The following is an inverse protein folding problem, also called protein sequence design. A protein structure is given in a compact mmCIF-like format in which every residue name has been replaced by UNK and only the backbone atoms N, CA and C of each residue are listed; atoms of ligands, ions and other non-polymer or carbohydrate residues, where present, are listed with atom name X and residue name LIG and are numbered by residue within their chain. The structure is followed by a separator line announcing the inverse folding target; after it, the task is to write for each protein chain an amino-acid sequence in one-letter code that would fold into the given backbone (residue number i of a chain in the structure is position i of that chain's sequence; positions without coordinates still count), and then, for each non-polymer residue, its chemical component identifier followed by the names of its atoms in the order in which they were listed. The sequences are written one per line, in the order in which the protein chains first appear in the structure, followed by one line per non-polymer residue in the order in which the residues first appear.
data_IF_558935051182
#
_entry.id   IF_558935051182
#
_cell.length_a   1.000
_cell.length_b   1.000
_cell.length_c   1.000
_cell.angle_alpha   90.00
_cell.angle_beta   90.00
_cell.angle_gamma   90.00
#
_symmetry.space_group_name_H-M   'P 1'
#
loop_
_entity.id
_entity.type
_entity.pdbx_description
1 polymer ?
#
# COMPACT_ATOMS: atom_id res chain seq x y z
N UNK A 1 7.49 30.59 19.41
CA UNK A 1 7.79 29.49 20.87
C UNK A 1 7.99 28.03 20.49
N UNK A 2 9.37 27.71 20.53
CA UNK A 2 9.77 26.34 20.15
C UNK A 2 9.24 25.31 21.27
N UNK A 3 7.60 25.24 21.56
CA UNK A 3 7.39 24.43 22.92
C UNK A 3 6.01 23.55 23.03
N UNK A 4 5.67 23.50 21.75
CA UNK A 4 4.58 22.79 21.39
C UNK A 4 4.75 21.59 21.29
N UNK A 5 5.86 21.32 20.29
CA UNK A 5 5.89 19.78 19.53
C UNK A 5 6.92 18.97 20.66
N UNK A 6 7.74 19.59 21.49
CA UNK A 6 8.30 18.61 22.61
C UNK A 6 7.81 17.76 23.37
N UNK A 7 6.26 18.33 23.82
CA UNK A 7 5.91 17.65 24.61
C UNK A 7 4.54 16.46 24.84
N UNK A 8 4.56 16.16 22.78
CA UNK A 8 4.08 15.12 22.57
C UNK A 8 4.76 13.47 22.46
N UNK A 9 6.27 14.00 22.31
CA UNK A 9 7.24 12.59 22.01
C UNK A 9 8.55 13.44 22.92
N UNK A 10 8.76 12.46 23.41
CA UNK A 10 10.23 12.04 24.34
C UNK A 10 11.54 12.10 23.71
N UNK A 11 11.85 11.34 22.74
CA UNK A 11 12.54 11.84 21.89
C UNK A 11 12.13 11.42 20.19
N UNK A 12 13.45 11.43 19.48
CA UNK A 12 13.06 11.34 17.95
C UNK A 12 12.78 10.33 17.56
N UNK A 13 13.02 8.71 18.00
CA UNK A 13 12.46 7.32 18.30
C UNK A 13 10.93 7.42 18.44
N UNK A 14 10.70 8.46 19.54
CA UNK A 14 9.17 8.21 19.85
C UNK A 14 8.73 8.91 18.54
N UNK A 15 8.77 10.15 18.62
CA UNK A 15 8.00 10.43 16.91
C UNK A 15 7.88 9.66 15.82
N UNK A 16 9.09 8.69 15.50
CA UNK A 16 9.14 7.88 14.32
C UNK A 16 8.30 7.08 14.51
N UNK A 17 8.19 6.68 15.23
CA UNK A 17 7.56 5.23 16.38
C UNK A 17 5.68 5.60 15.92
N UNK A 18 5.26 6.71 16.44
CA UNK A 18 4.15 7.46 16.14
C UNK A 18 3.94 7.72 15.04
N UNK A 19 4.79 8.12 14.35
CA UNK A 19 4.49 8.23 12.93
C UNK A 19 4.61 7.16 11.98
N UNK A 20 5.32 5.90 12.26
CA UNK A 20 4.76 4.65 11.69
C UNK A 20 3.50 3.88 12.38
N UNK A 21 3.20 3.97 13.59
CA UNK A 21 2.16 3.76 13.93
C UNK A 21 0.34 4.27 12.90
N UNK A 22 0.69 5.77 13.04
CA UNK A 22 -0.11 6.43 12.32
C UNK A 22 -0.25 5.70 10.66
N UNK A 23 1.05 5.54 10.05
CA UNK A 23 0.72 4.95 8.68
C UNK A 23 0.42 4.11 8.78
N UNK A 24 0.76 3.07 9.21
CA UNK A 24 -0.21 1.81 9.51
C UNK A 24 -1.56 1.65 9.47
N UNK A 25 -2.08 2.49 10.30
CA UNK A 25 -3.37 2.03 10.46
C UNK A 25 -4.01 3.33 9.47
N UNK A 26 -3.92 4.79 8.54
CA UNK A 26 -4.02 5.15 7.68
C UNK A 26 -3.99 4.39 6.51
N UNK A 27 -2.80 3.78 5.93
CA UNK A 27 -2.14 3.50 4.57
C UNK A 27 -3.33 1.57 4.61
N UNK A 28 -3.24 1.17 5.31
CA UNK A 28 -3.83 -0.01 5.62
C UNK A 28 -4.80 -0.72 6.34
N UNK A 29 -5.05 0.00 7.88
CA UNK A 29 -6.34 -0.52 8.34
C UNK A 29 -7.27 0.24 7.83
N UNK A 30 -7.09 1.20 7.98
CA UNK A 30 -8.52 2.09 7.12
C UNK A 30 -9.32 1.66 6.25
N UNK A 31 -8.04 1.72 5.14
CA UNK A 31 -7.86 1.11 3.49
C UNK A 31 -8.83 0.11 3.21
N UNK A 32 -8.48 -1.14 4.62
CA UNK A 32 -8.97 -2.25 4.54
C UNK A 32 -10.59 -2.79 4.90
N UNK A 33 -11.07 -1.60 6.06
CA UNK A 33 -12.16 -1.69 6.89
C UNK A 33 -12.86 -1.07 5.66
N UNK A 34 -12.28 0.20 5.18
CA UNK A 34 -13.28 0.51 3.73
C UNK A 34 -13.37 0.15 2.64
N UNK A 35 -12.66 -0.87 2.36
CA UNK A 35 -12.95 -1.95 1.24
C UNK A 35 -13.74 -3.18 1.14
N UNK A 36 -13.43 -3.32 2.98
CA UNK A 36 -14.19 -4.86 3.29
C UNK A 36 -15.90 -4.17 3.49
N UNK A 37 -16.04 -3.04 3.26
CA UNK A 37 -17.57 -2.80 2.77
C UNK A 37 -18.02 -3.36 1.47
N UNK A 38 -17.38 -3.47 0.85
CA UNK A 38 -17.60 -3.63 -0.77
C UNK A 38 -18.14 -5.34 -0.54
N UNK A 39 -19.54 -5.57 -1.14
CA UNK A 39 -19.99 -6.83 -1.11
C UNK A 39 -19.37 -7.81 -2.41
N UNK A 40 -19.29 -7.38 -3.28
CA UNK A 40 -18.62 -7.94 -4.60
C UNK A 40 -17.43 -7.77 -4.48
N UNK A 41 -16.70 -9.66 -4.26
CA UNK A 41 -15.18 -9.64 -4.07
C UNK A 41 -14.07 -9.20 -5.10
N UNK A 42 -15.08 -8.98 -6.34
CA UNK A 42 -13.91 -8.53 -7.85
C UNK A 42 -13.77 -7.31 -7.17
N UNK A 43 -15.19 -6.32 -6.76
CA UNK A 43 -15.17 -5.24 -6.97
C UNK A 43 -14.79 -4.26 -6.33
N UNK A 44 -14.30 -5.22 -4.33
CA UNK A 44 -13.80 -4.85 -3.47
C UNK A 44 -12.16 -5.00 -3.80
N UNK A 45 -11.53 -5.51 -5.02
CA UNK A 45 -10.37 -5.55 -5.49
C UNK A 45 -10.20 -4.47 -6.13
N UNK A 46 -11.12 -4.24 -7.28
CA UNK A 46 -11.01 -2.90 -7.82
C UNK A 46 -10.69 -1.86 -7.34
N UNK A 47 -11.86 -1.59 -6.11
CA UNK A 47 -11.77 -0.29 -5.09
C UNK A 47 -10.67 -0.15 -4.73
N UNK A 48 -10.37 -1.36 -3.86
CA UNK A 48 -8.74 -1.41 -3.55
C UNK A 48 -7.45 -0.65 -4.28
N UNK A 49 -7.48 -1.29 -5.75
CA UNK A 49 -6.40 -1.02 -6.00
C UNK A 49 -6.64 0.52 -6.73
N UNK A 50 -7.75 0.84 -7.10
CA UNK A 50 -8.28 2.45 -7.43
C UNK A 50 -7.72 2.96 -5.81
N UNK A 51 -8.18 3.03 -5.18
CA UNK A 51 -7.38 4.07 -3.79
C UNK A 51 -5.65 3.41 -3.99
N UNK A 52 -5.51 2.41 -4.05
CA UNK A 52 -4.05 2.25 -3.60
C UNK A 52 -2.93 3.26 -4.75
N UNK A 53 -3.50 2.84 -6.26
CA UNK A 53 -2.91 2.99 -7.18
C UNK A 53 -3.18 4.53 -7.19
N UNK A 54 -4.50 5.30 -6.98
CA UNK A 54 -5.01 6.63 -6.96
C UNK A 54 -4.30 7.65 -6.37
N UNK A 55 -3.60 7.14 -4.97
CA UNK A 55 -3.04 7.79 -3.79
C UNK A 55 -1.48 8.55 -4.43
N UNK A 56 -1.71 9.75 -4.51
CA UNK A 56 -0.11 10.11 -5.62
C UNK A 56 0.31 10.99 -4.13
N UNK A 57 -0.52 10.86 -2.99
CA UNK A 57 0.56 11.88 -1.68
C UNK A 57 0.79 10.69 -1.05
N UNK A 58 0.13 9.22 -0.51
CA UNK A 58 1.15 8.51 0.52
C UNK A 58 1.64 7.31 -0.18
N UNK A 59 1.39 6.80 -1.31
CA UNK A 59 2.08 5.88 -2.30
C UNK A 59 3.53 6.24 -2.30
N UNK A 60 3.72 7.47 -2.84
CA UNK A 60 5.00 7.23 -2.90
C UNK A 60 6.03 7.66 -0.83
N UNK A 61 5.46 7.24 0.25
CA UNK A 61 5.54 7.25 1.23
C UNK A 61 6.04 5.55 1.75
N UNK A 62 4.91 5.02 1.12
CA UNK A 62 4.80 3.66 1.37
C UNK A 62 6.15 2.76 0.31
N UNK A 63 6.16 3.30 -0.66
CA UNK A 63 7.78 2.90 -1.58
C UNK A 63 8.96 3.43 -0.83
N UNK A 64 8.86 4.36 -0.65
CA UNK A 64 10.12 4.82 0.48
C UNK A 64 10.52 3.95 1.38
N UNK A 65 9.63 3.61 2.27
CA UNK A 65 9.45 3.20 3.59
C UNK A 65 9.94 1.62 3.55
N UNK A 66 9.11 0.83 2.69
CA UNK A 66 9.68 -0.26 2.21
C UNK A 66 11.67 -0.15 1.34
N UNK A 67 11.89 0.83 0.92
CA UNK A 67 13.07 0.87 0.42
C UNK A 67 14.09 1.09 1.99
N UNK A 68 13.44 1.68 2.86
CA UNK A 68 14.06 1.86 4.30
C UNK A 68 14.00 0.46 5.20
N UNK A 69 13.49 -0.79 4.65
CA UNK A 69 13.27 -2.09 5.62
C UNK A 69 14.35 -2.54 6.21
N UNK A 70 15.66 -1.88 5.84
CA UNK A 70 16.73 -2.41 7.20
C UNK A 70 16.90 -1.54 8.04
N UNK A 71 16.02 -0.60 7.87
CA UNK A 71 16.81 0.59 9.12
C UNK A 71 15.51 -0.24 10.65
N UNK A 72 16.41 0.09 11.62
CA UNK A 72 15.86 -1.12 12.97
C UNK A 72 14.58 -0.99 13.47
N UNK A 73 14.39 0.75 12.95
CA UNK A 73 13.13 1.47 13.87
C UNK A 73 12.17 1.16 12.76
N UNK A 74 12.34 1.38 11.34
CA UNK A 74 11.01 1.26 10.29
C UNK A 74 10.84 -0.15 9.86
N UNK A 75 12.04 -0.89 9.58
CA UNK A 75 11.98 -2.89 9.38
C UNK A 75 10.83 -3.29 9.80
N UNK A 76 10.60 -3.18 11.35
CA UNK A 76 9.49 -4.40 11.90
C UNK A 76 8.33 -3.46 11.88
N UNK A 77 8.01 -2.60 11.94
CA UNK A 77 6.75 -2.01 11.00
C UNK A 77 6.20 -2.28 9.64
N UNK A 78 7.11 -2.14 8.84
CA UNK A 78 7.14 -2.56 7.29
C UNK A 78 6.95 -3.45 7.21
N UNK A 79 7.76 -4.68 7.94
CA UNK A 79 7.34 -6.26 7.60
C UNK A 79 5.67 -6.54 7.91
N UNK A 80 5.65 -5.97 9.16
CA UNK A 80 4.30 -5.77 9.55
C UNK A 80 3.20 -5.70 9.02
N UNK A 81 3.46 -4.37 8.32
CA UNK A 81 2.25 -3.78 7.03
C UNK A 81 2.21 -4.90 6.09
N UNK A 82 3.50 -4.85 5.44
CA UNK A 82 3.23 -6.20 4.49
C UNK A 82 3.11 -7.50 4.17
N UNK A 83 3.40 -7.84 5.63
CA UNK A 83 2.51 -9.43 6.12
C UNK A 83 0.82 -8.60 6.12
N UNK A 84 0.58 -7.93 6.75
CA UNK A 84 -0.98 -7.67 6.71
C UNK A 84 -1.91 -7.55 5.16
N UNK A 85 -1.03 -6.57 4.44
CA UNK A 85 -1.53 -6.75 3.24
C UNK A 85 -1.42 -7.43 2.49
N UNK A 86 -0.51 -8.50 2.08
CA UNK A 86 -0.07 -9.61 1.71
C UNK A 86 -1.64 -10.85 2.01
N UNK A 87 -1.63 -10.89 3.14
CA UNK A 87 -2.36 -11.91 3.98
C UNK A 87 -3.94 -11.30 3.49
N UNK A 88 -4.07 -10.19 3.40
CA UNK A 88 -5.49 -9.83 2.69
C UNK A 88 -5.58 -10.04 1.26
N UNK A 89 -4.96 -9.64 0.62
CA UNK A 89 -5.15 -9.74 -0.77
C UNK A 89 -5.14 -11.29 -1.19
N UNK A 90 -4.42 -12.51 -0.01
CA UNK A 90 -4.61 -13.67 -0.77
C UNK A 90 -5.85 -14.43 -0.11
N UNK A 91 -6.18 -13.65 0.92
CA UNK A 91 -7.48 -13.66 1.80
C UNK A 91 -8.78 -13.58 0.30
N UNK A 92 -8.79 -12.34 0.23
CA UNK A 92 -9.28 -11.81 -0.72
C UNK A 92 -9.71 -12.59 -2.06
N UNK A 93 -8.20 -12.87 -2.79
CA UNK A 93 -8.35 -13.96 -4.09
C UNK A 93 -8.84 -14.99 -3.77
N UNK A 94 -8.68 -15.37 -2.97
CA UNK A 94 -9.69 -17.27 -2.49
C UNK A 94 -11.09 -16.79 -2.27
N UNK A 95 -11.59 -15.80 -2.25
CA UNK A 95 -12.75 -15.58 -1.85
C UNK A 95 -13.44 -15.18 -3.39
N UNK A 96 -12.37 -14.82 -4.47
CA UNK A 96 -12.87 -14.91 -5.54
C UNK A 96 -12.78 -15.95 -6.47
N UNK A 97 -12.63 -16.85 -5.46
CA UNK A 97 -12.49 -18.16 -6.06
C UNK A 97 -11.09 -19.39 -6.67
N UNK A 98 -9.85 -18.63 -6.30
CA UNK A 98 -8.23 -18.87 -6.63
C UNK A 98 -8.29 -20.11 -5.64
N UNK A 99 -7.32 -21.12 -6.08
CA UNK A 99 -6.71 -22.00 -5.26
C UNK A 99 -5.57 -21.37 -4.66
N UNK A 100 -5.28 -21.85 -3.23
CA UNK A 100 -4.47 -21.17 -2.34
C UNK A 100 -3.32 -20.78 -2.74
N UNK A 101 -2.41 -22.12 -3.64
CA UNK A 101 -1.49 -21.90 -4.47
C UNK A 101 -1.16 -20.40 -5.50
N UNK A 102 -2.34 -20.19 -6.22
CA UNK A 102 -3.07 -19.60 -7.14
C UNK A 102 -2.87 -18.05 -6.32
N UNK A 103 -3.90 -17.91 -5.46
CA UNK A 103 -4.23 -16.60 -4.81
C UNK A 103 -2.92 -16.15 -3.91
N UNK A 104 -1.87 -16.90 -3.07
CA UNK A 104 -0.40 -16.49 -2.69
C UNK A 104 0.10 -16.03 -4.21
N UNK A 105 0.31 -16.28 -5.33
CA UNK A 105 1.11 -15.84 -5.81
C UNK A 105 0.37 -14.25 -6.93
N UNK A 106 -0.43 -14.49 -6.94
CA UNK A 106 -1.43 -13.21 -6.99
C UNK A 106 -1.17 -12.42 -6.23
N UNK A 107 -1.37 -12.41 -4.82
CA UNK A 107 -0.97 -11.78 -3.88
C UNK A 107 0.33 -10.82 -4.15
N UNK A 108 1.00 -11.56 -4.34
CA UNK A 108 3.06 -10.97 -4.31
C UNK A 108 2.62 -10.49 -5.90
N UNK A 109 2.35 -10.90 -6.63
CA UNK A 109 2.09 -9.98 -8.36
C UNK A 109 1.63 -8.76 -8.05
N UNK A 110 0.46 -8.98 -7.04
CA UNK A 110 -0.13 -7.39 -7.25
C UNK A 110 -0.09 -6.40 -6.49
N UNK A 111 1.02 -7.02 -5.01
CA UNK A 111 1.34 -6.24 -4.49
C UNK A 111 2.85 -4.98 -4.63
N UNK A 112 3.75 -6.51 -5.53
CA UNK A 112 4.94 -5.93 -6.29
C UNK A 112 4.77 -5.36 -7.45
N UNK A 113 3.70 -5.11 -8.22
CA UNK A 113 2.84 -4.00 -9.31
C UNK A 113 3.09 -2.80 -8.44
N UNK A 114 1.86 -2.76 -7.12
CA UNK A 114 2.31 -2.06 -6.66
C UNK A 114 2.66 -0.99 -5.99
N UNK A 115 4.18 -1.55 -5.60
CA UNK A 115 5.36 -0.92 -4.18
C UNK A 115 6.40 -0.62 -5.95
N UNK A 116 6.36 -1.51 -7.37
CA UNK A 116 6.82 -0.98 -8.42
C UNK A 116 6.36 -0.03 -9.63
N UNK A 117 5.23 0.05 -9.28
CA UNK A 117 4.30 1.73 -10.15
C UNK A 117 5.37 2.86 -9.36
N UNK A 118 4.81 2.94 -7.90
CA UNK A 118 5.28 3.97 -7.04
C UNK A 118 7.39 4.24 -7.27
N UNK A 119 7.79 3.40 -7.44
CA UNK A 119 9.79 3.06 -7.09
C UNK A 119 9.61 3.52 -8.60
N UNK A 120 9.08 3.07 -10.02
CA UNK A 120 9.10 3.72 -11.12
C UNK A 120 8.80 4.97 -11.47
N UNK A 121 7.85 5.05 -10.92
CA UNK A 121 7.55 6.51 -11.17
C UNK A 121 8.47 7.68 -10.19
N UNK A 122 8.73 7.15 -9.11
CA UNK A 122 10.18 8.11 -8.64
C UNK A 122 11.18 8.67 -9.28
N UNK A 123 11.76 6.75 -10.27
CA UNK A 123 12.76 7.23 -11.30
C UNK A 123 12.79 7.80 -12.35
N UNK A 124 11.65 7.60 -13.10
CA UNK A 124 11.29 8.85 -13.85
C UNK A 124 9.98 9.51 -14.00
N UNK A 125 10.89 10.73 -13.70
CA UNK A 125 9.61 12.09 -13.18
C UNK A 125 8.89 12.84 -13.99
N UNK A 126 9.54 12.24 -15.64
CA UNK A 126 8.88 12.78 -16.42
C UNK A 126 8.00 12.35 -17.76
N UNK A 127 7.69 10.75 -17.50
CA UNK A 127 6.71 9.85 -17.79
C UNK A 127 5.07 10.33 -17.33
N UNK A 128 4.51 11.16 -18.34
CA UNK A 128 3.23 11.51 -18.33
C UNK A 128 2.53 10.37 -17.89
N UNK A 129 2.33 9.05 -18.34
CA UNK A 129 2.03 7.78 -18.39
C UNK A 129 1.94 7.16 -16.90
N UNK A 130 2.18 7.71 -15.49
CA UNK A 130 2.86 7.28 -14.80
C UNK A 130 2.35 8.46 -13.98
N UNK A 131 2.81 9.71 -14.05
CA UNK A 131 2.05 11.33 -13.95
C UNK A 131 1.12 11.30 -13.80
N UNK A 132 -0.04 11.06 -13.26
CA UNK A 132 -1.52 11.11 -13.12
C UNK A 132 -2.26 9.79 -13.89
N UNK A 133 -3.26 10.04 -13.50
CA UNK A 133 -3.99 8.43 -14.08
C UNK A 133 -4.68 8.78 -15.04
N UNK A 134 -3.86 8.52 -15.76
CA UNK A 134 -4.15 8.37 -17.68
C UNK A 134 -5.34 7.04 -16.98
N UNK A 135 -6.71 6.96 -17.83
CA UNK A 135 -7.59 6.17 -17.03
C UNK A 135 -7.82 5.01 -17.60
N UNK A 136 -6.91 5.05 -19.23
CA UNK A 136 -6.05 3.63 -19.36
C UNK A 136 -5.47 2.99 -18.94
N UNK A 137 -4.25 3.62 -18.73
CA UNK A 137 -3.49 3.40 -17.75
C UNK A 137 -3.68 2.11 -16.85
N UNK A 138 -3.83 2.73 -16.05
CA UNK A 138 -4.37 2.57 -14.97
C UNK A 138 -5.55 1.35 -14.95
N UNK A 139 -7.02 1.14 -15.78
CA UNK A 139 -7.50 0.55 -15.90
C UNK A 139 -6.91 -1.05 -16.85
N UNK A 140 -6.19 -0.65 -17.20
CA UNK A 140 -5.23 -1.87 -17.98
C UNK A 140 -4.79 -2.59 -16.99
N UNK A 141 -4.08 -1.78 -15.92
CA UNK A 141 -2.60 -2.42 -14.43
C UNK A 141 -3.94 -3.38 -13.89
N UNK A 142 -5.15 -2.79 -13.41
CA UNK A 142 -6.09 -3.23 -12.41
C UNK A 142 -6.50 -4.48 -13.13
N UNK A 143 -7.16 -4.45 -14.67
CA UNK A 143 -7.47 -5.77 -15.14
C UNK A 143 -6.04 -7.08 -15.11
N UNK A 144 -4.83 -6.54 -15.46
CA UNK A 144 -3.92 -7.85 -15.36
C UNK A 144 -3.82 -7.74 -13.94
N UNK A 145 -4.35 -7.31 -12.59
CA UNK A 145 -4.45 -7.98 -11.45
C UNK A 145 -5.57 -8.24 -10.90
N UNK A 146 -6.68 -7.60 -11.21
CA UNK A 146 -7.53 -8.59 -10.96
C UNK A 146 -8.45 -9.86 -11.92
N UNK A 147 -8.50 -10.68 -11.63
CA UNK A 147 -8.66 -11.78 -12.63
C UNK A 147 -10.47 -12.14 -13.00
#
# INVERSE_FOLDING_TARGET
TKGSFYWHFSDRADLIGAALELWEQEATLDVIDQVNAVADVRDRLFRLFEISFGDLRDGPVDAALVAQAGDPLIGPVVERVNQTRLRFLEATYRELGLTRLRAARQARIAYSTYVGHFLVRRAVPGDEHLHGISPGYLRQLLQSIVP
#
